data_IF_306299206872
#
_entry.id   IF_306299206872
#
_cell.length_a   1.000
_cell.length_b   1.000
_cell.length_c   1.000
_cell.angle_alpha   90.00
_cell.angle_beta   90.00
_cell.angle_gamma   90.00
#
_symmetry.space_group_name_H-M   'P 1'
#
loop_
_entity.id
_entity.type
_entity.pdbx_description
1 polymer ?
#
# COMPACT_ATOMS: atom_id res chain seq x y z
N UNK A 1 28.15 1.53 -8.11
CA UNK A 1 27.93 0.21 -8.05
C UNK A 1 28.55 -0.52 -7.21
N UNK A 2 28.41 -1.87 -6.22
CA UNK A 2 29.11 -2.27 -5.27
C UNK A 2 30.28 -3.12 -5.61
N UNK A 3 30.86 -2.65 -5.10
CA UNK A 3 32.73 -3.55 -5.29
C UNK A 3 32.79 -4.84 -4.89
N UNK A 4 31.71 -5.41 -4.85
CA UNK A 4 31.92 -7.45 -4.87
C UNK A 4 30.44 -7.38 -5.22
N UNK A 5 30.32 -8.33 -6.47
CA UNK A 5 28.97 -8.74 -6.72
C UNK A 5 28.71 -10.05 -6.03
N UNK A 6 27.02 -9.87 -5.27
CA UNK A 6 26.74 -10.98 -4.31
C UNK A 6 26.80 -12.38 -5.54
N UNK A 7 26.73 -13.43 -4.91
CA UNK A 7 26.73 -14.68 -5.56
C UNK A 7 24.53 -15.20 -5.84
N UNK A 8 24.17 -14.27 -6.64
CA UNK A 8 22.98 -14.62 -7.05
C UNK A 8 22.37 -12.94 -7.13
N UNK A 9 20.70 -13.32 -7.08
CA UNK A 9 20.17 -12.04 -7.39
C UNK A 9 18.52 -12.28 -6.75
N UNK A 10 18.13 -11.35 -6.06
CA UNK A 10 17.25 -11.50 -4.81
C UNK A 10 15.81 -10.75 -5.45
N UNK A 11 15.03 -11.31 -5.77
CA UNK A 11 13.30 -10.43 -5.73
C UNK A 11 12.48 -10.64 -4.84
N UNK A 12 11.87 -9.42 -4.53
CA UNK A 12 10.62 -9.77 -3.78
C UNK A 12 9.33 -9.12 -5.07
N UNK A 13 7.95 -9.94 -4.84
CA UNK A 13 7.09 -9.60 -5.48
C UNK A 13 5.91 -9.41 -4.39
N UNK A 14 5.42 -8.34 -4.86
CA UNK A 14 4.37 -7.81 -4.46
C UNK A 14 3.14 -8.27 -4.94
N UNK A 15 1.91 -7.97 -4.88
CA UNK A 15 0.56 -7.42 -5.67
C UNK A 15 0.06 -5.98 -5.12
N UNK A 16 -1.51 -6.36 -5.37
CA UNK A 16 -2.29 -5.45 -5.13
C UNK A 16 -2.01 -4.17 -3.92
N UNK A 17 -2.02 -3.08 -3.54
CA UNK A 17 -2.22 -2.89 -2.23
C UNK A 17 -3.40 -1.71 -1.87
N UNK A 18 -3.70 -1.26 -0.77
CA UNK A 18 -4.66 -0.59 -0.24
C UNK A 18 -6.51 -0.81 -1.13
N UNK A 19 -6.95 -1.91 -1.03
CA UNK A 19 -7.79 -2.65 -1.98
C UNK A 19 -9.10 -2.89 -0.87
N UNK A 20 -10.27 -3.16 -1.16
CA UNK A 20 -11.33 -3.86 -0.45
C UNK A 20 -11.10 -2.96 0.80
N UNK A 21 -11.21 -1.42 1.20
CA UNK A 21 -11.46 -0.82 2.52
C UNK A 21 -10.04 -0.76 3.46
N UNK A 22 -8.84 -1.91 3.20
CA UNK A 22 -7.78 -1.87 3.81
C UNK A 22 -6.93 -0.84 3.38
N UNK A 23 -6.50 0.28 4.31
CA UNK A 23 -5.49 1.47 4.05
C UNK A 23 -4.72 1.68 4.73
N UNK A 24 -3.73 2.94 4.15
CA UNK A 24 -2.76 2.98 5.82
C UNK A 24 -3.14 3.08 6.89
N UNK A 25 -3.08 1.90 8.39
CA UNK A 25 -3.12 1.77 9.29
C UNK A 25 -2.15 2.72 10.33
N UNK A 26 -1.79 4.22 11.13
CA UNK A 26 -1.18 4.37 11.35
C UNK A 26 -1.36 3.78 12.73
N UNK A 27 -1.81 2.74 13.26
CA UNK A 27 -1.31 2.39 15.04
C UNK A 27 -0.80 1.50 14.58
N UNK A 28 -0.93 0.55 13.40
CA UNK A 28 0.44 -0.58 12.86
C UNK A 28 1.29 0.21 12.49
N UNK A 29 1.57 0.99 12.32
CA UNK A 29 3.05 1.66 11.77
C UNK A 29 2.79 1.76 9.90
N UNK A 30 1.51 1.90 9.31
CA UNK A 30 1.29 1.90 7.93
C UNK A 30 1.39 0.78 7.61
N UNK A 31 2.30 0.48 6.39
CA UNK A 31 2.17 -0.55 5.55
C UNK A 31 4.16 -1.20 5.95
N UNK A 32 3.56 -1.98 7.22
CA UNK A 32 4.85 -2.69 7.64
C UNK A 32 5.38 -3.90 6.25
N UNK A 33 4.79 -4.03 5.57
CA UNK A 33 5.25 -5.04 4.54
C UNK A 33 6.70 -4.84 3.95
N UNK A 34 6.42 -3.35 3.77
CA UNK A 34 7.34 -2.64 3.49
C UNK A 34 8.77 -3.35 4.07
N UNK A 35 8.86 -2.96 5.33
CA UNK A 35 9.68 -3.02 6.01
C UNK A 35 10.32 -4.76 6.35
N UNK A 36 9.01 -5.49 6.07
CA UNK A 36 9.82 -7.01 5.85
C UNK A 36 9.77 -7.44 4.49
N UNK A 37 9.85 -6.78 3.51
CA UNK A 37 10.87 -6.98 2.23
C UNK A 37 11.76 -6.32 2.11
N UNK A 38 11.97 -5.33 2.98
CA UNK A 38 13.27 -4.57 2.68
C UNK A 38 14.54 -5.47 3.86
N UNK A 39 13.80 -5.82 5.07
CA UNK A 39 14.66 -6.95 5.17
C UNK A 39 15.74 -8.05 4.88
N UNK A 40 14.45 -8.63 3.78
CA UNK A 40 15.40 -9.91 2.81
C UNK A 40 16.69 -9.09 1.79
N UNK A 41 16.75 -7.73 2.11
CA UNK A 41 18.30 -7.52 1.44
C UNK A 41 17.87 -7.36 -0.18
N UNK A 42 16.61 -7.13 -0.94
CA UNK A 42 16.43 -7.69 -2.40
C UNK A 42 17.24 -6.62 -2.87
N UNK A 43 17.57 -7.35 -4.30
CA UNK A 43 18.20 -6.02 -5.48
C UNK A 43 17.08 -5.69 -6.09
N UNK A 44 15.64 -6.13 -6.77
CA UNK A 44 14.82 -5.55 -7.06
C UNK A 44 13.64 -5.85 -6.03
N UNK A 45 12.60 -4.78 -6.08
CA UNK A 45 11.48 -4.95 -5.87
C UNK A 45 10.68 -4.75 -7.36
N UNK A 46 9.59 -6.19 -7.71
CA UNK A 46 8.50 -5.84 -8.85
C UNK A 46 7.15 -5.88 -7.96
N UNK A 47 6.50 -4.64 -8.31
CA UNK A 47 5.10 -5.25 -7.47
C UNK A 47 4.31 -4.90 -9.26
N UNK A 48 3.71 -6.55 -8.99
CA UNK A 48 2.87 -6.72 -9.99
C UNK A 48 1.00 -6.60 -9.46
N UNK A 49 0.92 -5.95 -9.55
CA UNK A 49 -0.52 -5.35 -8.95
C UNK A 49 -1.14 -4.24 -8.45
N UNK A 50 -2.43 -3.52 -8.40
CA UNK A 50 -2.75 -2.38 -8.90
C UNK A 50 -2.24 -1.24 -7.42
N UNK A 51 -1.70 -0.46 -7.91
CA UNK A 51 -1.08 0.68 -7.02
C UNK A 51 -2.10 1.42 -6.92
N UNK A 52 -3.35 1.39 -7.32
CA UNK A 52 -4.13 2.39 -7.23
C UNK A 52 -5.81 1.45 -7.57
N UNK A 53 -6.60 1.86 -5.95
CA UNK A 53 -8.10 1.69 -6.53
C UNK A 53 -8.61 2.90 -6.66
N UNK A 54 -9.11 3.65 -7.64
CA UNK A 54 -9.94 5.02 -7.83
C UNK A 54 -11.36 4.92 -7.76
N UNK A 55 -11.84 3.53 -7.97
CA UNK A 55 -12.95 3.55 -7.88
C UNK A 55 -13.95 2.34 -6.32
N UNK A 56 -12.75 2.30 -5.67
CA UNK A 56 -13.16 1.73 -4.30
C UNK A 56 -12.43 2.80 -3.21
N UNK A 57 -13.29 3.15 -2.31
CA UNK A 57 -13.46 4.24 -1.14
C UNK A 57 -12.73 3.32 -0.07
N UNK A 58 -11.57 3.95 0.80
CA UNK A 58 -11.22 3.48 1.87
C UNK A 58 -12.38 4.16 3.10
N UNK A 59 -13.05 3.79 3.67
CA UNK A 59 -13.78 4.01 5.08
C UNK A 59 -12.85 4.06 6.48
N UNK A 60 -13.36 5.15 6.74
CA UNK A 60 -11.85 5.34 8.10
C UNK A 60 -12.17 4.36 9.12
N UNK A 61 -12.98 3.12 9.07
CA UNK A 61 -12.65 2.27 9.91
C UNK A 61 -13.80 1.06 9.45
N UNK A 62 -12.59 -0.30 9.94
CA UNK A 62 -13.29 -1.62 9.15
C UNK A 62 -13.15 -2.19 10.33
N UNK A 63 -14.40 -3.50 10.86
CA UNK A 63 -14.65 -4.36 11.51
C UNK A 63 -13.40 -5.53 11.60
N UNK A 64 -12.82 -5.85 12.65
CA UNK A 64 -11.67 -7.23 12.30
C UNK A 64 -12.48 -8.20 12.98
N UNK A 65 -12.51 -9.32 12.58
CA UNK A 65 -12.88 -10.88 13.14
C UNK A 65 -12.76 -11.25 14.48
N UNK A 66 -11.90 -10.37 15.02
CA UNK A 66 -11.83 -10.83 16.89
C UNK A 66 -12.37 -9.92 17.22
N UNK A 67 -13.35 -9.22 16.76
CA UNK A 67 -13.83 -7.67 17.66
C UNK A 67 -13.26 -6.93 17.45
N UNK A 68 -11.96 -6.31 16.55
CA UNK A 68 -11.31 -5.64 16.98
C UNK A 68 -11.66 -4.51 15.66
N UNK A 69 -10.92 -2.95 15.70
CA UNK A 69 -11.08 -1.88 14.52
C UNK A 69 -9.98 -1.75 13.74
N UNK A 70 -9.98 -2.39 12.64
CA UNK A 70 -8.84 -1.50 11.87
C UNK A 70 -9.52 0.12 11.43
N UNK A 71 -8.26 1.05 11.64
CA UNK A 71 -8.49 2.31 11.24
C UNK A 71 -7.41 2.66 10.57
N UNK A 72 -8.34 3.19 9.26
CA UNK A 72 -6.98 4.20 8.14
C UNK A 72 -7.19 5.15 8.03
N UNK A 73 -6.14 5.57 7.19
CA UNK A 73 -5.73 7.26 7.26
C UNK A 73 -6.98 7.42 5.72
N UNK A 74 -7.57 8.72 6.35
CA UNK A 74 -8.79 8.61 4.81
C UNK A 74 -8.65 9.72 4.17
N UNK A 75 -8.70 10.70 3.21
CA UNK A 75 -8.78 11.55 2.24
C UNK A 75 -9.54 11.68 1.88
N UNK A 76 -9.89 13.39 1.26
CA UNK A 76 -11.72 13.61 0.94
C UNK A 76 -11.28 12.50 -1.14
N UNK A 77 -10.07 12.56 -1.27
CA UNK A 77 -10.55 11.48 -2.80
C UNK A 77 -10.21 10.37 -2.57
N UNK A 78 -9.90 9.69 -1.42
CA UNK A 78 -9.37 8.72 -0.79
C UNK A 78 -11.21 7.50 -0.54
N UNK A 79 -11.78 9.02 -0.18
CA UNK A 79 -13.28 8.31 0.30
C UNK A 79 -14.49 8.36 -0.28
N UNK A 80 -14.04 8.82 -1.89
CA UNK A 80 -15.25 8.56 -3.05
C UNK A 80 -14.50 8.12 -4.18
N UNK A 81 -15.02 7.49 -4.92
CA UNK A 81 -14.66 6.70 -6.67
C UNK A 81 -14.66 8.54 -7.02
N UNK A 82 -13.56 8.11 -7.65
CA UNK A 82 -12.82 9.37 -8.68
C UNK A 82 -13.70 9.71 -9.99
N UNK A 83 -14.43 10.70 -9.82
CA UNK A 83 -14.37 11.32 -11.08
C UNK A 83 -13.81 12.72 -11.79
N UNK A 84 -13.12 13.03 -11.28
CA UNK A 84 -11.94 13.68 -12.11
C UNK A 84 -10.22 13.25 -12.13
N UNK A 85 -9.14 14.14 -12.56
CA UNK A 85 -8.37 13.88 -12.57
C UNK A 85 -7.87 13.96 -11.41
N UNK A 86 -7.98 14.99 -10.60
CA UNK A 86 -7.77 15.57 -9.57
C UNK A 86 -7.59 14.49 -8.25
N UNK A 87 -8.72 13.60 -8.48
CA UNK A 87 -9.04 12.84 -7.48
C UNK A 87 -8.44 11.43 -8.16
N UNK A 88 -8.48 11.13 -9.40
CA UNK A 88 -7.37 9.65 -9.69
C UNK A 88 -6.15 10.17 -9.49
N UNK A 89 -5.08 11.29 -8.93
CA UNK A 89 -4.16 11.74 -8.97
C UNK A 89 -4.19 11.88 -7.27
N UNK A 90 -5.26 12.03 -7.06
CA UNK A 90 -5.35 11.49 -4.81
C UNK A 90 -5.09 10.56 -4.27
N UNK A 91 -6.06 9.39 -5.20
CA UNK A 91 -5.74 8.14 -5.26
C UNK A 91 -4.66 7.18 -4.74
N UNK A 92 -3.90 7.61 -6.28
CA UNK A 92 -2.51 6.89 -6.40
C UNK A 92 -1.42 7.88 -5.16
N UNK A 93 -1.64 9.19 -4.99
CA UNK A 93 -1.36 9.69 -4.05
C UNK A 93 -1.17 9.50 -2.84
N UNK A 94 -2.30 8.49 -2.01
CA UNK A 94 -2.81 8.27 -0.76
C UNK A 94 -1.50 6.94 -0.22
N UNK A 95 -1.44 5.93 -1.28
CA UNK A 95 -0.26 5.57 -1.05
C UNK A 95 1.48 5.75 -0.81
N UNK A 96 1.74 6.82 -0.62
CA UNK A 96 2.73 7.67 -0.47
C UNK A 96 2.63 8.48 0.25
N UNK A 97 1.44 8.59 1.52
CA UNK A 97 1.51 9.72 2.72
C UNK A 97 2.25 9.05 3.66
#
# INVERSE_FOLDING_TARGET
APVRRRDGVRFVWSGDLAGQGWGINPDLGGYRIYDAMGALDPDFFLCSGDNIYADGPIPETAALPDGGTWRNITTEEKSKVAETLAEFRGNFRYNLL
#
